data_IF_737527537573
#
_entry.id   IF_737527537573
#
_cell.length_a   1.000
_cell.length_b   1.000
_cell.length_c   1.000
_cell.angle_alpha   90.00
_cell.angle_beta   90.00
_cell.angle_gamma   90.00
#
_symmetry.space_group_name_H-M   'P 1'
#
loop_
_entity.id
_entity.type
_entity.pdbx_description
1 polymer ?
#
# COMPACT_ATOMS: atom_id res chain seq x y z
N UNK A 1 6.33 -22.32 -14.23
CA UNK A 1 6.36 -21.30 -15.00
C UNK A 1 7.40 -21.79 -15.83
N UNK A 2 7.57 -22.03 -17.28
CA UNK A 2 8.92 -22.15 -17.67
C UNK A 2 10.04 -20.81 -18.04
N UNK A 3 10.74 -20.52 -17.95
CA UNK A 3 11.63 -19.28 -17.94
C UNK A 3 12.77 -19.36 -18.95
N UNK A 4 12.15 -19.98 -19.83
CA UNK A 4 13.22 -20.72 -21.31
C UNK A 4 12.87 -20.30 -22.46
N UNK A 5 12.16 -18.95 -22.36
CA UNK A 5 12.17 -17.95 -23.99
C UNK A 5 12.80 -16.58 -23.54
N UNK A 6 13.77 -16.70 -24.88
CA UNK A 6 14.59 -15.18 -25.06
C UNK A 6 14.04 -15.13 -26.25
N UNK A 7 14.19 -13.50 -26.19
CA UNK A 7 13.61 -13.02 -27.79
C UNK A 7 14.56 -12.71 -28.63
N UNK A 8 14.20 -12.24 -29.76
CA UNK A 8 15.55 -11.64 -30.93
C UNK A 8 16.28 -10.76 -30.48
N UNK A 9 16.29 -9.88 -29.04
CA UNK A 9 17.03 -8.84 -28.66
C UNK A 9 17.68 -9.06 -27.60
N UNK A 10 17.25 -10.30 -26.77
CA UNK A 10 18.34 -10.70 -26.15
C UNK A 10 17.67 -10.75 -24.64
N UNK A 11 16.20 -10.12 -24.86
CA UNK A 11 15.09 -9.93 -23.19
C UNK A 11 14.66 -11.81 -23.55
N UNK A 12 14.69 -12.18 -21.45
CA UNK A 12 14.45 -13.12 -21.22
C UNK A 12 12.63 -12.80 -20.91
N UNK A 13 11.79 -13.89 -21.65
CA UNK A 13 10.77 -13.68 -21.25
C UNK A 13 9.69 -14.13 -20.52
N UNK A 14 8.72 -13.68 -19.54
CA UNK A 14 7.57 -14.10 -18.40
C UNK A 14 6.48 -14.00 -19.12
N UNK A 15 5.68 -14.58 -19.33
CA UNK A 15 4.15 -14.33 -19.46
C UNK A 15 3.02 -15.19 -18.40
N UNK A 16 2.12 -14.08 -17.90
CA UNK A 16 1.71 -14.73 -17.19
C UNK A 16 0.33 -14.44 -17.38
N UNK A 17 -0.77 -15.77 -17.72
CA UNK A 17 -2.55 -15.33 -17.48
C UNK A 17 -3.12 -13.89 -16.80
N UNK A 18 -3.52 -13.28 -17.12
CA UNK A 18 -4.55 -11.62 -16.02
C UNK A 18 -6.09 -12.56 -15.67
N UNK A 19 -6.44 -11.60 -14.97
CA UNK A 19 -7.86 -11.75 -14.90
C UNK A 19 -8.88 -11.36 -16.33
N UNK A 20 -8.39 -11.21 -17.20
CA UNK A 20 -9.30 -10.61 -17.96
C UNK A 20 -9.37 -11.41 -19.24
N UNK A 21 -8.39 -12.13 -19.69
CA UNK A 21 -8.40 -13.34 -20.45
C UNK A 21 -7.05 -12.64 -21.20
N UNK A 22 -6.29 -11.66 -20.78
CA UNK A 22 -4.94 -11.14 -21.73
C UNK A 22 -4.07 -12.08 -20.51
N UNK A 23 -2.99 -11.30 -20.49
CA UNK A 23 -1.19 -11.77 -20.32
C UNK A 23 -0.67 -10.57 -19.72
N UNK A 24 -0.10 -10.81 -18.54
CA UNK A 24 0.74 -9.61 -17.40
C UNK A 24 2.33 -10.57 -18.21
N UNK A 25 2.97 -9.18 -18.76
CA UNK A 25 4.08 -9.75 -19.45
C UNK A 25 5.45 -9.04 -18.49
N UNK A 26 6.22 -9.75 -18.19
CA UNK A 26 7.95 -9.72 -17.54
C UNK A 26 8.96 -9.84 -18.61
N UNK A 27 9.66 -9.07 -19.06
CA UNK A 27 10.93 -8.84 -19.92
C UNK A 27 11.89 -8.38 -18.85
N UNK A 28 13.19 -9.17 -19.61
CA UNK A 28 14.31 -8.43 -18.71
C UNK A 28 15.94 -8.40 -19.47
N UNK A 29 16.65 -7.86 -19.00
CA UNK A 29 18.06 -8.35 -19.77
C UNK A 29 19.50 -7.64 -19.13
N UNK A 30 20.34 -8.52 -19.46
CA UNK A 30 21.43 -8.06 -18.78
C UNK A 30 22.11 -7.52 -19.71
N UNK A 31 23.15 -6.27 -19.47
CA UNK A 31 24.07 -5.44 -19.89
C UNK A 31 25.63 -5.44 -18.84
N UNK A 32 26.53 -5.57 -20.05
CA UNK A 32 27.94 -5.20 -19.24
C UNK A 32 27.95 -4.09 -18.25
N UNK A 33 27.83 -4.00 -16.92
CA UNK A 33 27.51 -3.04 -16.07
C UNK A 33 27.87 -3.52 -15.26
N UNK A 34 28.53 -2.77 -14.04
CA UNK A 34 28.76 -3.12 -12.64
C UNK A 34 27.93 -2.43 -11.59
N UNK A 35 27.39 -3.84 -10.87
CA UNK A 35 26.64 -3.50 -10.05
C UNK A 35 26.82 -2.20 -8.90
N UNK A 36 25.15 -1.42 -8.24
CA UNK A 36 25.62 -0.31 -7.76
C UNK A 36 26.13 -0.82 -6.01
N UNK A 37 26.78 -0.68 -5.57
CA UNK A 37 26.72 -0.46 -4.17
C UNK A 37 25.87 0.68 -3.40
N UNK A 38 25.33 0.45 -2.20
CA UNK A 38 24.34 1.57 -1.88
C UNK A 38 25.23 2.27 -0.54
N UNK A 39 25.82 3.21 -0.32
CA UNK A 39 26.46 3.71 0.72
C UNK A 39 25.52 3.83 1.95
N UNK A 40 26.17 3.51 3.15
CA UNK A 40 25.59 3.96 4.38
C UNK A 40 27.05 4.13 5.52
N UNK A 41 26.52 4.38 6.60
CA UNK A 41 27.59 5.00 7.65
C UNK A 41 26.89 4.07 8.91
N UNK A 42 27.65 3.08 9.30
CA UNK A 42 26.99 2.43 11.15
C UNK A 42 27.90 2.93 12.02
N UNK A 43 27.62 3.29 13.35
CA UNK A 43 28.47 3.67 14.42
C UNK A 43 28.42 2.45 15.12
N UNK A 44 30.27 2.56 14.43
CA UNK A 44 30.70 1.19 15.26
C UNK A 44 30.38 0.90 16.98
N UNK A 45 30.44 -0.32 16.86
CA UNK A 45 30.29 -1.39 18.56
C UNK A 45 28.65 -1.03 19.29
N UNK A 46 27.78 -0.10 18.02
CA UNK A 46 26.26 -0.72 18.17
C UNK A 46 26.14 -1.92 17.63
N UNK A 47 25.36 -3.01 18.73
CA UNK A 47 24.72 -4.18 17.74
C UNK A 47 25.30 -5.02 16.96
N UNK A 48 26.47 -5.02 17.66
CA UNK A 48 27.63 -5.72 16.37
C UNK A 48 27.26 -7.05 15.68
N UNK A 49 26.36 -7.90 16.34
CA UNK A 49 25.65 -9.09 16.34
C UNK A 49 24.59 -9.14 14.86
N UNK A 50 24.25 -7.72 14.20
CA UNK A 50 23.06 -7.81 13.55
C UNK A 50 23.54 -7.03 12.26
N UNK A 51 23.12 -7.81 10.93
CA UNK A 51 23.25 -7.80 9.87
C UNK A 51 22.36 -6.68 9.36
N UNK A 52 22.19 -5.41 9.12
CA UNK A 52 21.46 -4.52 8.58
C UNK A 52 22.13 -3.73 7.89
N UNK A 53 21.90 -4.29 6.53
CA UNK A 53 22.28 -3.18 5.16
C UNK A 53 21.01 -3.11 4.09
N UNK A 54 21.82 -2.20 3.29
CA UNK A 54 20.36 -1.87 2.08
C UNK A 54 21.12 -2.35 0.99
N UNK A 55 20.22 -3.05 -0.03
CA UNK A 55 20.53 -3.87 -1.12
C UNK A 55 21.38 -3.26 -2.38
N UNK A 56 21.72 -3.90 -2.59
CA UNK A 56 22.53 -3.57 -3.95
C UNK A 56 21.68 -3.01 -4.89
N UNK A 57 22.18 -2.55 -5.72
CA UNK A 57 21.34 -2.08 -7.01
C UNK A 57 21.74 -2.20 -8.10
N UNK A 58 21.34 -3.97 -8.27
CA UNK A 58 21.48 -4.83 -9.74
C UNK A 58 20.02 -5.03 -10.35
N UNK A 59 20.28 -5.78 -11.34
CA UNK A 59 18.96 -6.42 -11.98
C UNK A 59 18.74 -7.36 -11.34
N UNK A 60 19.48 -8.18 -10.65
CA UNK A 60 19.20 -9.84 -9.76
C UNK A 60 18.14 -9.48 -8.47
N UNK A 61 18.65 -8.34 -7.72
CA UNK A 61 17.73 -7.48 -7.19
C UNK A 61 16.37 -7.12 -7.46
N UNK A 62 16.90 -6.13 -8.48
CA UNK A 62 15.75 -6.00 -9.29
C UNK A 62 14.55 -6.48 -9.74
N UNK A 63 15.26 -7.54 -10.28
CA UNK A 63 14.03 -8.62 -10.95
C UNK A 63 13.44 -9.22 -9.63
N UNK A 64 14.43 -9.71 -8.42
CA UNK A 64 13.75 -10.59 -7.29
C UNK A 64 13.01 -9.58 -6.88
N UNK A 65 12.97 -8.34 -6.60
CA UNK A 65 11.68 -7.66 -6.07
C UNK A 65 10.54 -7.64 -6.93
N UNK A 66 10.49 -7.46 -8.47
CA UNK A 66 9.69 -7.71 -9.21
C UNK A 66 8.98 -8.73 -9.31
N UNK A 67 9.66 -9.67 -9.15
CA UNK A 67 9.02 -11.32 -9.20
C UNK A 67 7.89 -11.91 -7.87
N UNK A 68 8.42 -11.17 -6.82
CA UNK A 68 7.93 -11.94 -5.74
C UNK A 68 7.22 -10.47 -5.18
N UNK A 69 6.91 -9.12 -5.84
CA UNK A 69 5.96 -8.36 -5.00
C UNK A 69 5.11 -7.80 -5.88
N UNK A 70 5.22 -8.84 -7.53
CA UNK A 70 4.69 -8.12 -8.37
C UNK A 70 3.36 -9.39 -9.00
N UNK A 71 4.21 -10.27 -9.59
CA UNK A 71 3.83 -11.62 -10.39
C UNK A 71 3.66 -12.71 -9.42
N UNK A 72 4.76 -12.91 -7.70
CA UNK A 72 4.31 -14.13 -7.82
C UNK A 72 4.58 -14.07 -6.14
N UNK A 73 3.79 -15.15 -5.22
CA UNK A 73 3.94 -15.28 -4.01
C UNK A 73 4.47 -16.54 -3.59
N UNK A 74 5.17 -16.44 -2.61
CA UNK A 74 5.89 -17.88 -1.96
C UNK A 74 4.67 -18.96 -1.60
N UNK A 75 5.07 -20.39 -1.88
CA UNK A 75 3.93 -20.96 -1.73
C UNK A 75 4.60 -22.86 -1.82
N UNK A 76 5.02 -22.95 -0.31
CA UNK A 76 5.83 -23.80 0.03
C UNK A 76 7.11 -24.02 -0.32
N UNK A 77 7.41 -25.03 -0.79
CA UNK A 77 8.99 -24.93 -1.49
C UNK A 77 9.39 -23.79 -2.97
N UNK A 78 7.97 -23.86 -3.44
CA UNK A 78 7.54 -22.93 -4.99
C UNK A 78 7.10 -21.55 -4.74
N UNK A 79 6.41 -21.13 -5.74
CA UNK A 79 5.61 -19.78 -6.17
C UNK A 79 4.62 -20.28 -7.08
N UNK A 80 3.69 -19.72 -6.15
CA UNK A 80 2.25 -19.66 -7.16
C UNK A 80 1.58 -18.29 -7.54
N UNK A 81 1.11 -17.95 -8.29
CA UNK A 81 0.41 -16.45 -8.37
C UNK A 81 -0.63 -16.20 -7.00
N UNK A 82 -0.70 -15.05 -7.25
CA UNK A 82 -1.12 -14.46 -6.39
C UNK A 82 -3.08 -14.51 -5.91
N UNK A 83 -3.60 -14.77 -5.02
CA UNK A 83 -4.62 -15.24 -5.00
C UNK A 83 -5.52 -14.11 -6.21
N UNK A 84 -6.93 -14.66 -6.27
CA UNK A 84 -7.46 -13.89 -7.46
C UNK A 84 -8.52 -13.79 -6.40
N UNK A 85 -9.71 -12.41 -6.37
CA UNK A 85 -10.67 -12.47 -6.28
C UNK A 85 -12.02 -13.14 -7.08
N UNK A 86 -13.00 -13.34 -6.49
CA UNK A 86 -14.00 -14.04 -6.62
C UNK A 86 -14.89 -13.13 -7.57
N UNK A 87 -14.84 -13.64 -9.31
CA UNK A 87 -15.56 -12.22 -9.90
C UNK A 87 -16.85 -12.06 -9.56
N UNK A 88 -16.93 -10.45 -9.24
CA UNK A 88 -18.07 -9.32 -8.58
C UNK A 88 -18.07 -9.71 -7.36
N UNK A 89 -16.91 -9.94 -6.73
CA UNK A 89 -16.88 -9.98 -4.92
C UNK A 89 -16.94 -8.31 -4.51
N UNK A 90 -16.44 -7.61 -4.95
CA UNK A 90 -16.05 -6.16 -4.36
C UNK A 90 -17.95 -6.09 -4.42
N UNK A 91 -18.26 -5.48 -5.80
CA UNK A 91 -19.46 -5.10 -5.43
C UNK A 91 -20.75 -5.91 -4.95
N UNK A 92 -20.70 -7.07 -4.90
CA UNK A 92 -21.66 -7.84 -3.96
C UNK A 92 -21.13 -7.80 -2.57
N UNK A 93 -20.14 -7.97 -1.92
CA UNK A 93 -19.53 -8.17 -0.43
C UNK A 93 -19.39 -6.35 -0.03
N UNK A 94 -19.24 -5.53 -1.00
CA UNK A 94 -19.04 -4.27 -0.19
C UNK A 94 -20.16 -3.55 -0.47
N UNK A 95 -21.57 -3.80 -1.36
CA UNK A 95 -22.73 -3.24 -1.51
C UNK A 95 -23.14 -2.16 -0.23
N UNK A 96 -23.29 -2.82 0.67
CA UNK A 96 -23.89 -2.32 1.79
C UNK A 96 -23.01 -1.11 2.79
N UNK A 97 -21.62 -1.33 2.39
CA UNK A 97 -20.44 -0.17 3.03
C UNK A 97 -20.16 0.56 2.00
N UNK A 98 -20.71 0.96 0.84
CA UNK A 98 -20.86 1.15 -0.25
C UNK A 98 -22.20 2.48 -0.33
N UNK A 99 -23.53 2.15 0.49
CA UNK A 99 -24.75 2.25 0.95
C UNK A 99 -24.21 3.42 2.56
N UNK A 100 -23.47 2.59 3.15
CA UNK A 100 -22.85 3.51 4.19
C UNK A 100 -22.05 4.32 4.09
N UNK A 101 -21.04 4.35 3.27
CA UNK A 101 -19.89 5.54 2.85
C UNK A 101 -20.47 6.63 2.10
N UNK A 102 -21.24 6.32 1.18
CA UNK A 102 -21.77 7.15 -0.36
C UNK A 102 -22.08 8.54 0.01
N UNK A 103 -23.14 8.62 1.20
CA UNK A 103 -23.99 9.61 1.87
C UNK A 103 -22.59 10.82 2.99
N UNK A 104 -21.90 9.60 3.05
CA UNK A 104 -20.71 10.42 4.06
C UNK A 104 -19.61 11.20 2.83
N UNK A 105 -19.74 10.48 1.71
CA UNK A 105 -18.46 11.38 1.23
C UNK A 105 -18.43 12.64 1.10
N UNK A 106 -17.28 13.59 1.14
CA UNK A 106 -17.57 14.67 0.73
C UNK A 106 -17.98 15.13 -0.83
N UNK A 107 -18.74 16.34 -1.26
CA UNK A 107 -18.85 16.77 -1.93
C UNK A 107 -17.56 17.95 -2.75
N UNK A 108 -16.90 18.02 -3.31
CA UNK A 108 -15.97 18.47 -3.76
C UNK A 108 -15.60 19.08 -5.35
N UNK A 109 -15.07 19.99 -5.27
CA UNK A 109 -13.93 20.68 -6.80
C UNK A 109 -12.42 19.94 -7.04
N UNK A 110 -11.51 19.79 -8.11
CA UNK A 110 -10.45 19.80 -8.18
C UNK A 110 -9.70 21.17 -7.61
N UNK A 111 -8.77 21.11 -7.16
CA UNK A 111 -7.96 22.46 -6.93
C UNK A 111 -7.35 22.38 -8.45
N UNK A 112 -6.57 24.02 -8.34
CA UNK A 112 -6.15 24.07 -9.35
C UNK A 112 -4.69 23.33 -9.58
N UNK A 113 -3.93 23.50 -10.96
CA UNK A 113 -2.72 23.04 -10.63
C UNK A 113 -1.62 23.97 -9.83
N UNK A 114 -1.99 25.38 -9.97
CA UNK A 114 -0.99 26.35 -9.51
C UNK A 114 -1.73 26.05 -8.15
N UNK A 115 -2.55 25.68 -7.94
CA UNK A 115 -2.74 25.48 -6.32
C UNK A 115 -1.80 24.40 -5.87
N UNK A 116 -1.97 23.09 -6.80
CA UNK A 116 -1.10 21.92 -6.20
C UNK A 116 -0.33 22.05 -6.06
N UNK A 117 0.84 23.06 -6.82
CA UNK A 117 2.09 23.30 -6.81
C UNK A 117 2.58 23.97 -5.80
N UNK A 118 1.99 25.05 -5.62
CA UNK A 118 1.92 25.63 -4.24
C UNK A 118 1.56 25.03 -2.61
N UNK A 119 1.00 23.85 -2.77
CA UNK A 119 1.27 23.17 -1.42
C UNK A 119 2.00 21.92 -1.67
N UNK A 120 3.12 21.99 -2.81
CA UNK A 120 4.08 21.28 -2.49
C UNK A 120 5.56 22.04 -1.96
N UNK A 121 6.38 21.49 -1.13
CA UNK A 121 7.31 22.27 -0.93
C UNK A 121 8.81 22.01 -1.22
N UNK A 122 10.00 22.36 -1.42
CA UNK A 122 11.48 21.87 -1.55
C UNK A 122 11.47 22.17 -3.04
N UNK A 123 12.43 20.62 -2.78
CA UNK A 123 12.65 19.91 -3.99
C UNK A 123 11.23 19.51 -5.16
N UNK A 124 10.42 19.13 -4.49
CA UNK A 124 9.12 18.60 -4.88
C UNK A 124 8.19 19.67 -5.45
N UNK A 125 8.46 20.98 -4.99
CA UNK A 125 7.38 21.89 -5.51
C UNK A 125 8.55 22.39 -7.27
N UNK A 126 9.26 22.79 -6.94
CA UNK A 126 10.17 22.54 -8.50
C UNK A 126 10.05 21.80 -9.09
N UNK A 127 9.93 20.83 -9.09
CA UNK A 127 9.57 19.26 -9.79
C UNK A 127 8.24 19.22 -10.56
N UNK A 128 7.16 19.56 -9.54
CA UNK A 128 6.06 19.87 -9.98
C UNK A 128 5.46 21.18 -11.13
N UNK A 129 6.22 22.38 -10.79
CA UNK A 129 6.40 23.81 -11.04
C UNK A 129 7.10 23.26 -12.75
N UNK A 130 7.67 22.54 -13.13
CA UNK A 130 8.39 22.05 -13.95
C UNK A 130 7.79 21.31 -15.15
N UNK A 131 7.03 20.57 -13.76
CA UNK A 131 5.72 19.68 -14.80
C UNK A 131 4.60 20.16 -15.64
N UNK A 132 4.26 21.17 -14.57
CA UNK A 132 3.36 22.59 -14.86
C UNK A 132 3.57 23.05 -16.13
N UNK A 133 4.77 23.89 -16.24
CA UNK A 133 5.28 24.44 -17.35
C UNK A 133 5.15 23.57 -18.66
N UNK A 134 5.75 21.90 -18.69
CA UNK A 134 5.90 21.37 -19.94
C UNK A 134 4.21 20.97 -20.25
N UNK A 135 3.53 20.79 -19.22
CA UNK A 135 1.80 21.04 -19.27
C UNK A 135 1.49 22.03 -20.16
N UNK A 136 1.45 23.26 -19.54
CA UNK A 136 0.84 23.92 -20.54
C UNK A 136 1.59 24.43 -21.98
N UNK A 137 2.75 23.95 -22.21
CA UNK A 137 3.51 24.55 -23.23
C UNK A 137 2.99 22.71 -24.20
N UNK A 138 1.54 22.04 -24.01
CA UNK A 138 1.21 20.70 -24.86
C UNK A 138 1.65 19.50 -24.45
N UNK A 139 3.00 19.03 -23.62
CA UNK A 139 3.77 18.04 -23.46
C UNK A 139 3.59 17.55 -22.11
N UNK A 140 2.11 17.17 -22.17
CA UNK A 140 1.20 16.27 -21.71
C UNK A 140 0.32 15.25 -22.96
N UNK A 141 1.12 14.05 -22.55
CA UNK A 141 0.63 12.71 -23.43
C UNK A 141 0.25 11.38 -21.95
N UNK A 142 -0.91 11.27 -22.12
CA UNK A 142 -1.19 10.64 -21.46
C UNK A 142 -0.48 9.01 -20.76
N UNK A 143 -0.90 8.37 -22.40
CA UNK A 143 0.17 6.96 -22.35
C UNK A 143 1.53 6.74 -21.88
N UNK A 144 2.50 8.11 -22.18
CA UNK A 144 3.64 8.38 -21.70
C UNK A 144 3.70 8.59 -20.21
N UNK A 145 3.14 9.69 -19.39
CA UNK A 145 3.23 10.08 -18.32
C UNK A 145 2.94 8.99 -17.45
N UNK A 146 1.81 8.04 -17.87
CA UNK A 146 1.62 7.10 -16.92
C UNK A 146 2.51 5.70 -16.62
N UNK A 147 3.33 6.05 -17.60
CA UNK A 147 4.31 4.97 -17.56
C UNK A 147 5.09 4.78 -16.12
N UNK A 148 5.40 3.61 -15.47
CA UNK A 148 5.81 3.77 -14.46
C UNK A 148 7.54 3.82 -14.45
N UNK A 149 8.22 4.42 -13.53
CA UNK A 149 10.13 4.14 -13.33
C UNK A 149 9.66 2.79 -12.22
N UNK A 150 10.66 2.11 -12.31
CA UNK A 150 10.87 0.68 -10.94
C UNK A 150 12.03 0.78 -10.38
N UNK A 151 12.26 0.94 -9.19
CA UNK A 151 13.62 0.72 -8.73
C UNK A 151 13.21 0.09 -6.99
N UNK A 152 14.56 -0.63 -6.52
CA UNK A 152 14.89 -1.11 -5.82
C UNK A 152 14.60 0.01 -4.50
N UNK A 153 13.87 0.11 -3.25
CA UNK A 153 14.01 0.98 -2.52
C UNK A 153 15.28 0.93 -1.63
N UNK A 154 15.76 1.82 -1.57
CA UNK A 154 16.84 2.46 -0.48
C UNK A 154 16.07 2.75 0.93
N UNK A 155 16.61 1.56 1.74
CA UNK A 155 16.50 0.92 3.11
C UNK A 155 17.09 0.07 4.10
N UNK A 156 16.44 0.25 5.08
CA UNK A 156 17.81 -0.54 6.20
C UNK A 156 16.99 -1.93 5.98
N UNK A 157 17.68 -3.25 6.04
CA UNK A 157 17.02 -4.17 5.99
C UNK A 157 18.03 -5.05 6.76
N UNK A 158 16.77 -5.59 7.61
CA UNK A 158 17.42 -6.25 8.71
C UNK A 158 17.57 -8.31 8.01
N UNK A 159 18.48 -8.72 8.17
CA UNK A 159 19.02 -10.09 7.73
C UNK A 159 19.21 -10.78 8.66
N UNK A 160 19.00 -10.42 10.18
CA UNK A 160 19.65 -11.58 11.39
C UNK A 160 18.00 -11.62 11.70
N UNK A 161 17.06 -10.98 11.31
CA UNK A 161 15.40 -11.20 11.83
C UNK A 161 14.95 -12.13 10.28
N UNK A 162 15.34 -11.25 9.30
CA UNK A 162 14.78 -12.09 8.36
C UNK A 162 15.85 -12.75 7.45
N UNK A 163 16.21 -14.36 7.57
CA UNK A 163 17.52 -14.78 6.60
C UNK A 163 17.29 -15.02 5.54
N UNK A 164 15.71 -14.27 4.41
CA UNK A 164 16.27 -13.94 3.00
C UNK A 164 14.88 -13.12 2.71
N UNK A 165 15.38 -11.55 2.97
CA UNK A 165 14.22 -10.63 3.00
C UNK A 165 14.38 -10.15 1.69
N UNK A 166 12.70 -10.14 1.19
CA UNK A 166 12.33 -9.76 -0.35
C UNK A 166 12.67 -8.04 -0.68
N UNK A 167 13.23 -8.19 -1.52
CA UNK A 167 13.37 -6.15 -1.95
C UNK A 167 12.43 -5.40 -2.39
N UNK A 168 11.94 -4.65 -1.43
CA UNK A 168 11.00 -3.62 -1.69
C UNK A 168 11.46 -2.69 -3.34
N UNK A 169 10.67 -2.68 -3.67
CA UNK A 169 10.01 -1.88 -4.97
C UNK A 169 9.16 -0.68 -4.90
N UNK A 170 10.04 0.46 -5.71
CA UNK A 170 8.91 1.82 -5.69
C UNK A 170 8.47 1.87 -7.16
N UNK A 171 7.76 2.21 -7.38
CA UNK A 171 7.11 2.15 -8.55
C UNK A 171 6.16 3.83 -9.22
N UNK A 172 7.00 4.81 -8.73
CA UNK A 172 6.34 5.99 -9.05
C UNK A 172 5.94 6.36 -10.39
N UNK A 173 4.66 7.47 -11.00
CA UNK A 173 4.24 7.73 -12.46
C UNK A 173 5.52 9.04 -12.44
N UNK A 174 4.95 9.67 -13.37
CA UNK A 174 5.94 10.65 -14.02
C UNK A 174 5.02 12.16 -13.55
N UNK A 175 5.66 13.48 -13.19
CA UNK A 175 5.06 14.09 -12.48
C UNK A 175 4.09 14.87 -13.00
N UNK A 176 4.09 14.82 -14.73
CA UNK A 176 2.73 15.49 -15.47
C UNK A 176 1.85 14.90 -15.11
N UNK A 177 1.64 13.18 -15.15
CA UNK A 177 0.55 12.21 -14.63
C UNK A 177 0.49 12.79 -13.10
N UNK A 178 1.03 12.79 -12.24
CA UNK A 178 0.77 13.36 -11.29
C UNK A 178 0.40 14.25 -10.57
N UNK A 179 0.75 15.59 -11.15
CA UNK A 179 0.08 16.45 -11.11
C UNK A 179 -1.22 16.94 -11.30
N UNK A 180 -1.70 15.88 -12.62
CA UNK A 180 -3.00 15.86 -13.32
C UNK A 180 -3.98 15.08 -12.45
N UNK A 181 -3.42 13.70 -12.33
CA UNK A 181 -4.20 13.04 -10.81
C UNK A 181 -4.03 13.81 -9.63
N UNK A 182 -2.89 14.37 -9.00
CA UNK A 182 -2.97 14.83 -7.60
C UNK A 182 -4.06 16.05 -7.18
N UNK A 183 -4.00 16.66 -8.45
CA UNK A 183 -4.80 17.87 -8.55
C UNK A 183 -6.28 17.27 -7.17
N UNK A 184 -7.08 15.99 -8.15
CA UNK A 184 -8.23 15.62 -7.66
C UNK A 184 -7.88 14.79 -6.45
N UNK A 185 -7.00 14.26 -6.38
CA UNK A 185 -6.70 13.22 -4.81
C UNK A 185 -6.43 13.84 -3.80
N UNK A 186 -5.53 14.78 -3.57
CA UNK A 186 -4.90 15.06 -2.92
C UNK A 186 -6.01 16.18 -1.98
N UNK A 187 -6.64 16.19 -2.34
CA UNK A 187 -7.48 16.69 -1.41
C UNK A 187 -8.60 16.32 -0.98
N UNK A 188 -9.11 15.11 -1.49
CA UNK A 188 -9.90 14.00 -0.84
C UNK A 188 -9.66 13.21 0.19
N UNK A 189 -7.93 13.04 0.32
CA UNK A 189 -7.70 12.14 1.64
C UNK A 189 -7.81 12.17 2.36
N UNK A 190 -7.70 13.37 3.28
CA UNK A 190 -8.34 13.64 4.84
C UNK A 190 -9.66 13.73 4.55
N UNK A 191 -10.63 14.19 3.56
CA UNK A 191 -11.93 14.12 3.73
C UNK A 191 -12.42 12.62 3.72
N UNK A 192 -11.98 12.05 2.97
CA UNK A 192 -12.63 10.27 3.02
C UNK A 192 -11.86 9.74 3.94
N UNK A 193 -10.92 10.14 4.92
CA UNK A 193 -10.70 9.41 6.41
C UNK A 193 -11.47 9.58 6.98
N UNK A 194 -11.91 11.30 6.91
CA UNK A 194 -13.26 11.80 8.13
C UNK A 194 -14.93 10.99 7.23
N UNK A 195 -14.77 10.81 6.26
CA UNK A 195 -15.68 9.58 6.02
C UNK A 195 -16.06 8.10 6.32
N UNK A 196 -14.80 7.52 6.32
CA UNK A 196 -14.60 6.36 6.73
C UNK A 196 -14.73 6.65 8.59
N UNK A 197 -13.99 7.61 9.53
CA UNK A 197 -14.47 7.75 10.65
C UNK A 197 -15.68 7.52 11.07
N UNK A 198 -16.46 8.77 10.32
CA UNK A 198 -18.19 8.79 10.50
C UNK A 198 -18.82 7.38 10.10
N UNK A 199 -18.12 6.35 9.15
CA UNK A 199 -19.27 5.49 8.73
C UNK A 199 -19.19 3.94 9.85
N UNK A 200 -17.88 4.44 10.67
CA UNK A 200 -17.38 3.64 11.84
C UNK A 200 -17.93 4.13 13.58
N UNK A 201 -17.98 5.46 13.27
CA UNK A 201 -18.59 6.06 14.86
C UNK A 201 -17.92 6.45 15.24
N UNK A 202 -16.20 6.36 15.04
CA UNK A 202 -15.04 6.71 15.91
C UNK A 202 -13.59 6.94 15.31
N UNK A 203 -12.96 7.63 15.47
CA UNK A 203 -11.71 7.74 14.74
C UNK A 203 -10.70 5.96 14.34
N UNK A 204 -10.72 6.05 12.93
CA UNK A 204 -10.96 4.67 12.58
C UNK A 204 -9.22 4.35 11.49
N UNK A 205 -9.20 5.77 11.04
CA UNK A 205 -7.60 6.22 10.33
C UNK A 205 -6.93 7.08 11.41
N UNK A 206 -5.51 6.58 11.48
CA UNK A 206 -4.66 6.41 12.33
C UNK A 206 -4.02 7.54 11.59
N UNK A 207 -3.81 7.66 10.15
CA UNK A 207 -2.84 8.18 9.50
C UNK A 207 -2.32 9.47 9.88
N UNK A 208 -1.27 10.27 10.04
CA UNK A 208 -0.53 11.29 10.60
C UNK A 208 -1.05 11.99 11.78
N UNK A 209 -1.39 10.87 12.90
CA UNK A 209 -1.59 11.07 14.32
C UNK A 209 0.04 11.24 14.56
N UNK A 210 0.52 11.67 16.18
CA UNK A 210 1.68 11.72 16.55
C UNK A 210 1.59 9.88 17.50
N UNK A 211 2.56 10.29 18.18
CA UNK A 211 2.69 8.57 19.08
C UNK A 211 1.93 9.12 20.40
N UNK A 212 1.71 10.24 20.83
CA UNK A 212 0.34 10.62 21.68
C UNK A 212 -1.30 10.33 21.20
N UNK A 213 -1.22 10.86 20.68
CA UNK A 213 -2.47 11.04 19.98
C UNK A 213 -3.43 9.18 19.43
N UNK A 214 -1.96 8.92 18.99
CA UNK A 214 -2.60 7.12 18.21
C UNK A 214 -2.44 6.01 19.78
N UNK A 215 -1.70 6.20 21.03
CA UNK A 215 -1.71 5.66 21.90
C UNK A 215 -3.02 6.28 22.56
N UNK A 216 -3.15 7.31 22.71
CA UNK A 216 -4.84 8.08 23.30
C UNK A 216 -6.46 7.12 22.71
N UNK A 217 -5.62 7.03 21.12
CA UNK A 217 -7.37 6.76 20.33
C UNK A 217 -7.43 5.41 20.58
N UNK A 218 -6.12 4.62 20.54
CA UNK A 218 -5.68 3.48 21.03
C UNK A 218 -6.41 2.59 22.19
N UNK A 219 -6.31 3.43 23.17
CA UNK A 219 -6.55 3.47 24.47
C UNK A 219 -8.00 3.56 24.38
N UNK A 220 -9.38 4.71 24.17
CA UNK A 220 -10.19 5.12 23.50
C UNK A 220 -10.75 3.29 23.32
N UNK A 221 -10.43 2.91 22.09
CA UNK A 221 -10.84 1.70 21.79
C UNK A 221 -10.98 0.61 22.29
N UNK A 222 -9.92 0.39 23.45
CA UNK A 222 -9.44 -0.80 24.44
C UNK A 222 -10.75 -0.74 25.18
N UNK A 223 -10.70 0.57 25.68
CA UNK A 223 -11.88 0.74 27.05
C UNK A 223 -13.26 0.77 26.69
N UNK A 224 -13.76 0.55 25.20
CA UNK A 224 -14.93 0.55 24.73
C UNK A 224 -15.65 -0.61 25.48
N UNK A 225 -14.42 -1.69 25.14
CA UNK A 225 -15.32 -2.73 25.75
C UNK A 225 -14.79 -3.04 27.17
N UNK A 226 -16.15 -4.38 27.75
CA UNK A 226 -15.99 -4.58 29.39
C UNK A 226 -14.66 -5.50 29.67
N UNK A 227 -14.64 -6.60 28.34
CA UNK A 227 -13.36 -7.86 28.46
C UNK A 227 -12.63 -7.71 27.19
N UNK A 228 -11.98 -6.49 27.31
CA UNK A 228 -11.34 -6.13 25.71
C UNK A 228 -10.21 -7.23 25.38
N UNK A 229 -10.35 -7.56 23.75
CA UNK A 229 -9.25 -8.14 23.19
C UNK A 229 -8.90 -7.53 22.06
N UNK A 230 -7.81 -7.88 21.73
CA UNK A 230 -7.09 -6.94 19.81
C UNK A 230 -6.45 -7.99 19.26
N UNK A 231 -6.54 -8.25 17.81
CA UNK A 231 -6.27 -8.96 16.90
C UNK A 231 -5.30 -7.65 15.88
N UNK A 232 -4.11 -7.78 15.53
CA UNK A 232 -3.50 -7.54 14.37
C UNK A 232 -4.04 -8.04 13.29
N UNK A 233 -3.99 -7.74 11.88
CA UNK A 233 -4.48 -7.74 10.51
C UNK A 233 -3.33 -7.59 9.78
N UNK A 234 -2.69 -8.13 9.51
CA UNK A 234 -1.30 -8.29 8.55
C UNK A 234 -2.00 -8.83 7.05
N UNK A 235 -2.03 -8.13 5.74
CA UNK A 235 -2.01 -8.63 3.97
C UNK A 235 -1.29 -8.79 4.09
N UNK A 236 -0.75 -9.70 3.59
CA UNK A 236 0.91 -10.17 3.57
C UNK A 236 0.86 -9.74 1.82
N UNK A 237 1.91 -8.92 1.80
CA UNK A 237 2.20 -7.93 -0.01
C UNK A 237 0.74 -7.50 -0.21
N UNK A 238 -0.04 -6.60 0.62
CA UNK A 238 -1.28 -6.30 0.22
C UNK A 238 -1.39 -5.02 -1.06
N UNK A 239 -0.16 -4.28 -1.82
CA UNK A 239 -0.04 -4.12 -2.99
C UNK A 239 -0.11 -4.62 -4.08
N UNK A 240 0.48 -6.07 -3.74
CA UNK A 240 0.18 -6.88 -4.71
C UNK A 240 -0.66 -7.57 -4.99
N UNK A 241 -1.73 -7.71 -3.85
CA UNK A 241 -3.08 -8.19 -4.12
C UNK A 241 -4.38 -7.54 -4.47
N UNK A 242 -4.17 -5.86 -4.25
CA UNK A 242 -5.13 -5.11 -5.13
C UNK A 242 -5.27 -5.56 -6.54
N UNK A 243 -6.65 -6.24 -6.96
CA UNK A 243 -7.07 -6.72 -8.17
C UNK A 243 -7.79 -5.42 -8.47
N UNK A 244 -7.54 -5.20 -9.93
CA UNK A 244 -8.62 -4.92 -11.31
C UNK A 244 -9.77 -4.05 -10.71
N UNK A 245 -10.13 -5.51 -9.91
CA UNK A 245 -11.62 -5.06 -9.08
C UNK A 245 -12.00 -4.44 -8.33
N UNK A 246 -10.66 -4.58 -7.49
CA UNK A 246 -10.58 -3.40 -6.25
C UNK A 246 -10.40 -2.14 -6.52
N UNK A 247 -9.57 -2.32 -7.73
CA UNK A 247 -9.09 -0.81 -8.00
C UNK A 247 -10.68 -0.06 -8.52
N UNK A 248 -11.31 -0.68 -9.51
CA UNK A 248 -12.23 -0.13 -9.86
C UNK A 248 -13.29 0.29 -8.56
N UNK A 249 -13.60 -0.28 -8.15
CA UNK A 249 -14.44 -0.30 -6.49
C UNK A 249 -13.99 1.39 -6.27
N UNK A 250 -12.11 1.04 -5.92
CA UNK A 250 -12.00 2.76 -4.82
C UNK A 250 -12.11 3.87 -5.75
N UNK A 251 -12.09 3.69 -6.91
CA UNK A 251 -12.14 4.40 -7.85
C UNK A 251 -13.87 5.50 -8.22
N UNK A 252 -14.44 4.20 -8.15
CA UNK A 252 -15.86 4.26 -8.08
C UNK A 252 -16.06 5.64 -6.89
N UNK A 253 -15.34 5.38 -5.54
CA UNK A 253 -15.40 6.51 -4.40
C UNK A 253 -15.23 7.39 -4.46
N UNK A 254 -13.49 7.37 -5.19
CA UNK A 254 -12.97 9.06 -6.02
C UNK A 254 -14.10 9.73 -6.65
N UNK A 255 -14.49 8.94 -7.62
CA UNK A 255 -15.32 9.72 -8.77
C UNK A 255 -16.58 10.36 -7.68
N UNK A 256 -17.20 9.36 -6.83
CA UNK A 256 -18.73 10.04 -6.00
C UNK A 256 -18.30 11.09 -5.59
N UNK A 257 -16.82 11.64 -5.41
CA UNK A 257 -16.81 13.23 -4.34
C UNK A 257 -16.79 14.07 -5.04
N UNK A 258 -17.05 13.99 -6.11
CA UNK A 258 -17.49 14.96 -7.16
C UNK A 258 -18.88 15.46 -7.89
N UNK A 259 -19.42 16.65 -7.77
CA UNK A 259 -20.74 16.71 -8.41
C UNK A 259 -20.75 17.02 -10.07
N UNK A 260 -20.19 17.63 -10.77
CA UNK A 260 -20.20 17.58 -11.97
C UNK A 260 -19.05 16.31 -12.45
N UNK A 261 -20.18 16.70 -13.76
CA UNK A 261 -19.64 14.88 -14.29
C UNK A 261 -18.37 15.08 -15.46
N UNK A 262 -18.29 16.37 -15.88
CA UNK A 262 -16.51 16.47 -16.44
C UNK A 262 -15.83 16.49 -15.62
N UNK A 263 -15.49 16.49 -14.18
CA UNK A 263 -14.47 16.01 -13.17
C UNK A 263 -14.24 14.45 -12.92
N UNK A 264 -15.81 13.47 -12.90
CA UNK A 264 -15.90 12.31 -13.17
C UNK A 264 -15.18 11.80 -14.04
N UNK A 265 -15.67 12.35 -15.16
CA UNK A 265 -14.76 11.83 -16.33
C UNK A 265 -13.49 12.28 -16.71
N UNK A 266 -12.90 13.51 -16.21
CA UNK A 266 -11.56 13.68 -16.62
C UNK A 266 -10.84 12.61 -15.59
N UNK A 267 -11.13 12.91 -14.29
CA UNK A 267 -10.57 12.02 -13.37
C UNK A 267 -10.72 10.13 -13.72
N UNK A 268 -11.94 9.31 -14.13
CA UNK A 268 -12.19 8.46 -14.90
C UNK A 268 -10.72 8.26 -15.71
N UNK A 269 -10.54 8.77 -16.76
CA UNK A 269 -9.56 8.53 -18.08
C UNK A 269 -7.92 8.13 -16.79
N UNK A 270 -7.90 9.90 -16.16
CA UNK A 270 -6.50 9.26 -15.12
C UNK A 270 -6.66 7.99 -14.15
N UNK A 271 -7.99 7.63 -13.59
CA UNK A 271 -7.60 6.52 -12.93
C UNK A 271 -7.43 5.12 -13.57
N UNK A 272 -8.36 5.20 -14.84
CA UNK A 272 -8.10 4.29 -15.67
C UNK A 272 -6.41 3.87 -16.28
N UNK A 273 -5.43 4.70 -16.80
CA UNK A 273 -4.34 4.30 -16.51
C UNK A 273 -3.76 3.69 -15.17
N UNK A 274 -4.17 3.36 -14.15
CA UNK A 274 -4.07 2.68 -12.83
C UNK A 274 -4.40 1.18 -12.94
N UNK A 275 -5.53 0.74 -14.25
CA UNK A 275 -5.63 -0.70 -14.07
C UNK A 275 -4.97 -1.36 -15.24
N UNK A 276 -3.78 -0.84 -15.61
CA UNK A 276 -3.29 -1.69 -16.77
C UNK A 276 -1.65 -1.02 -16.61
N UNK A 277 -0.83 -1.44 -15.69
CA UNK A 277 0.75 -0.68 -15.68
C UNK A 277 1.37 -1.27 -16.51
N UNK A 278 2.16 -0.14 -17.32
CA UNK A 278 3.95 -0.42 -18.10
C UNK A 278 4.91 -0.07 -17.17
N UNK A 279 5.25 -0.96 -16.29
CA UNK A 279 6.97 -0.27 -15.73
C UNK A 279 8.16 -0.67 -16.28
N UNK A 280 8.91 0.41 -16.06
CA UNK A 280 10.79 0.11 -16.52
C UNK A 280 11.32 0.58 -15.44
N UNK A 281 12.38 -0.15 -15.44
CA UNK A 281 13.38 -0.64 -14.09
C UNK A 281 14.72 -0.36 -14.90
N UNK A 282 15.72 0.33 -14.65
CA UNK A 282 17.00 0.19 -15.10
C UNK A 282 17.93 0.17 -14.02
N UNK A 283 18.97 -0.73 -13.91
CA UNK A 283 20.21 -0.69 -12.91
C UNK A 283 21.08 -0.46 -13.63
N UNK A 284 22.63 -0.54 -13.36
CA UNK A 284 23.73 -0.23 -13.87
C UNK A 284 24.03 -1.51 -14.72
N UNK A 285 23.51 -2.85 -14.31
CA UNK A 285 23.64 -4.05 -15.20
C UNK A 285 22.55 -4.53 -15.74
N UNK A 286 21.53 -3.95 -16.29
CA UNK A 286 20.35 -4.86 -16.62
C UNK A 286 19.21 -3.43 -16.72
N UNK A 287 18.41 -4.16 -17.56
CA UNK A 287 16.78 -3.54 -17.23
C UNK A 287 15.79 -4.35 -17.41
N UNK A 288 14.79 -3.92 -16.72
CA UNK A 288 13.15 -5.01 -16.64
C UNK A 288 12.64 -3.78 -17.17
N UNK A 289 11.31 -4.34 -17.86
CA UNK A 289 10.45 -4.08 -18.78
C UNK A 289 8.95 -5.10 -18.64
N UNK A 290 7.67 -4.50 -17.76
CA UNK A 290 6.44 -5.24 -17.40
C UNK A 290 5.86 -4.60 -17.71
N UNK A 291 4.24 -5.32 -18.17
CA UNK A 291 2.93 -4.89 -17.94
C UNK A 291 2.47 -5.72 -16.58
N UNK A 292 1.43 -5.47 -16.03
CA UNK A 292 0.54 -5.84 -15.06
C UNK A 292 -1.01 -5.48 -15.13
N UNK A 293 -1.72 -6.17 -14.91
CA UNK A 293 -3.25 -5.61 -14.85
C UNK A 293 -3.40 -5.73 -13.09
N UNK A 294 -4.22 -4.53 -13.02
CA UNK A 294 -4.37 -4.31 -11.35
C UNK A 294 -3.42 -4.62 -10.73
N UNK A 295 -2.96 -4.85 -9.59
CA UNK A 295 -1.94 -4.29 -8.64
C UNK A 295 -1.71 -3.14 -8.37
N UNK A 296 -1.21 -2.59 -6.80
CA UNK A 296 -0.92 -1.35 -6.68
C UNK A 296 -0.03 -1.17 -6.76
N UNK A 297 0.46 0.23 -7.49
CA UNK A 297 1.97 0.24 -7.66
C UNK A 297 2.26 1.12 -6.53
N UNK A 298 3.30 0.78 -5.52
CA UNK A 298 3.95 1.60 -4.61
C UNK A 298 4.47 2.70 -4.94
N UNK A 299 4.21 3.88 -5.00
CA UNK A 299 4.41 5.15 -5.46
C UNK A 299 3.44 5.97 -5.98
N UNK A 300 2.08 5.54 -6.90
CA UNK A 300 0.95 5.99 -6.85
C UNK A 300 0.33 6.92 -5.65
N UNK A 301 0.05 8.27 -6.41
CA UNK A 301 -0.90 9.55 -5.33
C UNK A 301 -1.15 9.08 -4.59
N UNK A 302 -2.35 7.80 -4.90
CA UNK A 302 -3.39 7.29 -3.89
C UNK A 302 -3.07 6.06 -3.14
N UNK A 303 -1.70 5.51 -3.04
CA UNK A 303 -1.49 4.34 -2.58
C UNK A 303 -1.95 4.33 -1.17
N UNK A 304 -1.96 5.70 -0.13
CA UNK A 304 -2.54 5.40 0.91
C UNK A 304 -2.55 5.50 1.17
N UNK A 305 -4.31 6.68 0.33
CA UNK A 305 -5.90 6.84 0.74
C UNK A 305 -6.48 5.62 0.58
N UNK A 306 -6.17 4.56 -0.83
CA UNK A 306 -6.39 3.69 -1.76
C UNK A 306 -6.75 2.07 -0.50
N UNK A 307 -5.33 2.22 0.42
CA UNK A 307 -5.08 1.05 1.20
C UNK A 307 -5.96 1.02 2.24
N UNK A 308 -5.79 2.51 2.82
CA UNK A 308 -6.87 2.63 3.97
C UNK A 308 -8.24 2.34 3.98
N UNK A 309 -8.53 2.97 2.48
CA UNK A 309 -10.05 3.00 2.27
C UNK A 309 -10.41 1.26 1.65
N UNK A 310 -9.39 0.48 0.93
CA UNK A 310 -9.76 -0.73 0.74
C UNK A 310 -10.08 -1.88 1.88
N UNK A 311 -8.70 -1.76 2.72
CA UNK A 311 -8.97 -2.27 4.08
C UNK A 311 -10.15 -2.03 5.36
N UNK A 312 -10.52 -1.13 5.28
CA UNK A 312 -11.47 -0.20 6.03
C UNK A 312 -13.00 -0.90 6.07
N UNK A 313 -13.07 -0.56 4.33
CA UNK A 313 -14.23 -1.24 3.76
C UNK A 313 -14.36 -2.86 4.12
N UNK A 314 -13.24 -3.65 3.68
CA UNK A 314 -13.38 -5.03 3.92
C UNK A 314 -13.09 -5.58 5.30
N UNK A 315 -12.49 -4.94 6.00
CA UNK A 315 -13.05 -5.47 7.56
C UNK A 315 -14.18 -4.48 8.61
N UNK A 316 -14.82 -3.89 7.45
CA UNK A 316 -16.67 -3.28 7.76
C UNK A 316 -17.45 -4.26 7.61
N UNK A 317 -17.02 -4.42 6.40
CA UNK A 317 -17.81 -5.53 5.54
C UNK A 317 -18.36 -7.29 6.22
N UNK A 318 -16.87 -7.52 6.89
CA UNK A 318 -16.54 -8.50 7.36
C UNK A 318 -17.37 -8.48 8.74
N UNK A 319 -16.49 -7.98 9.49
CA UNK A 319 -17.50 -7.59 11.10
C UNK A 319 -18.89 -7.73 10.94
N UNK A 320 -19.72 -6.63 10.12
CA UNK A 320 -20.75 -6.68 9.88
C UNK A 320 -21.51 -8.05 9.46
N UNK A 321 -20.88 -8.95 8.22
CA UNK A 321 -21.36 -10.22 8.04
C UNK A 321 -21.36 -11.23 9.18
N UNK A 322 -20.19 -11.33 9.94
CA UNK A 322 -20.59 -11.99 11.45
C UNK A 322 -21.32 -11.15 12.15
N UNK A 323 -21.90 -10.18 12.39
CA UNK A 323 -22.57 -9.66 13.55
C UNK A 323 -21.48 -9.27 14.81
N UNK A 324 -20.71 -9.09 14.32
CA UNK A 324 -19.48 -8.83 15.70
C UNK A 324 -19.24 -7.11 16.21
N UNK A 325 -19.57 -6.27 17.10
CA UNK A 325 -18.78 -5.26 16.83
C UNK A 325 -17.76 -4.75 17.26
N UNK A 326 -17.31 -4.08 16.34
CA UNK A 326 -15.40 -3.58 16.13
C UNK A 326 -15.26 -2.59 16.17
N UNK A 327 -14.10 -1.76 17.44
CA UNK A 327 -13.17 -0.87 17.13
C UNK A 327 -12.24 -1.19 16.20
N UNK A 328 -11.99 -0.27 15.01
CA UNK A 328 -10.94 -1.04 13.81
C UNK A 328 -9.79 0.61 14.20
N UNK A 329 -8.81 0.63 14.01
CA UNK A 329 -7.24 1.10 14.34
C UNK A 329 -6.57 0.79 12.78
N UNK A 330 -6.28 1.71 11.90
CA UNK A 330 -6.46 1.38 10.78
C UNK A 330 -4.92 2.41 10.25
N UNK A 331 -3.92 2.22 9.60
CA UNK A 331 -3.36 2.21 9.15
C UNK A 331 -2.77 2.27 7.74
N UNK A 332 -3.50 2.07 6.59
CA UNK A 332 -2.87 1.57 5.40
C UNK A 332 -3.23 0.19 5.11
N UNK A 333 -2.25 -0.97 5.10
CA UNK A 333 -2.48 -2.30 5.40
C UNK A 333 -2.56 -2.83 7.03
N UNK A 334 -1.82 -1.82 7.49
CA UNK A 334 -1.60 -2.07 9.00
C UNK A 334 -3.03 -2.06 9.53
N UNK A 335 -3.72 -2.73 10.36
CA UNK A 335 -4.78 -2.77 11.31
C UNK A 335 -4.68 -3.53 13.04
N UNK A 336 -5.20 -2.83 13.35
CA UNK A 336 -5.70 -3.69 14.64
C UNK A 336 -7.41 -3.62 15.12
N UNK A 337 -8.34 -4.96 15.25
CA UNK A 337 -9.46 -4.45 15.62
C UNK A 337 -9.32 -4.86 16.80
N UNK A 338 -10.16 -4.50 17.44
CA UNK A 338 -10.24 -4.48 19.04
C UNK A 338 -12.37 -5.05 18.84
N UNK A 339 -12.04 -5.82 20.01
CA UNK A 339 -13.63 -6.46 20.32
C UNK A 339 -13.72 -7.01 21.87
N UNK A 340 -15.01 -7.08 22.63
CA UNK A 340 -15.57 -8.01 23.25
C UNK A 340 -14.55 -9.62 23.07
N UNK A 341 -14.51 -9.91 24.23
CA UNK A 341 -13.28 -11.42 24.48
C UNK A 341 -14.09 -12.34 23.63
N UNK A 342 -15.41 -12.35 24.55
CA UNK A 342 -16.67 -13.77 23.83
C UNK A 342 -16.87 -13.58 22.47
N UNK A 343 -16.79 -12.89 21.39
CA UNK A 343 -16.71 -12.77 19.98
C UNK A 343 -15.88 -12.98 19.22
N UNK A 344 -14.67 -12.74 19.96
CA UNK A 344 -13.05 -13.32 19.13
C UNK A 344 -13.15 -14.34 18.26
N UNK A 345 -13.43 -15.25 19.12
CA UNK A 345 -13.88 -16.70 18.06
C UNK A 345 -14.58 -16.49 16.68
N UNK A 346 -15.59 -15.54 16.97
CA UNK A 346 -16.47 -15.51 15.87
C UNK A 346 -16.34 -14.77 15.02
N UNK A 347 -15.73 -13.57 15.66
CA UNK A 347 -14.56 -13.23 14.50
C UNK A 347 -13.60 -13.47 13.86
N UNK A 348 -12.85 -14.63 14.35
CA UNK A 348 -11.63 -15.47 13.22
C UNK A 348 -11.98 -16.06 13.03
N UNK A 349 -12.64 -17.17 13.08
CA UNK A 349 -13.51 -17.89 12.59
C UNK A 349 -13.97 -17.40 11.43
N UNK A 350 -13.34 -18.42 9.98
CA UNK A 350 -13.64 -17.98 8.60
C UNK A 350 -12.89 -16.49 8.02
N UNK A 351 -11.88 -15.75 9.07
CA UNK A 351 -11.52 -14.38 8.32
C UNK A 351 -10.77 -14.91 7.28
N UNK A 352 -10.06 -15.55 7.25
CA UNK A 352 -9.11 -15.67 6.27
C UNK A 352 -9.62 -16.39 4.94
N UNK A 353 -10.39 -17.10 5.20
CA UNK A 353 -11.12 -17.82 3.84
C UNK A 353 -12.20 -16.34 3.01
N UNK A 354 -12.37 -15.77 3.82
CA UNK A 354 -13.47 -14.33 3.66
C UNK A 354 -12.59 -13.43 2.84
N UNK A 355 -11.26 -13.05 3.06
CA UNK A 355 -10.17 -12.13 2.61
C UNK A 355 -9.34 -12.95 1.32
N UNK A 356 -9.49 -13.91 1.59
CA UNK A 356 -8.92 -15.08 -0.14
C UNK A 356 -9.99 -14.66 -1.10
N UNK A 357 -11.34 -14.93 -0.62
CA UNK A 357 -12.25 -14.71 -1.63
C UNK A 357 -12.51 -13.38 -2.64
N UNK A 358 -11.67 -12.20 -1.54
CA UNK A 358 -11.43 -10.96 -2.41
C UNK A 358 -9.83 -10.64 -2.42
N UNK A 359 -9.03 -11.91 -2.43
CA UNK A 359 -8.27 -11.96 -3.24
C UNK A 359 -6.82 -11.64 -2.25
N UNK A 360 -7.11 -11.25 -1.21
CA UNK A 360 -5.86 -11.24 0.09
C UNK A 360 -5.95 -12.41 0.83
N UNK A 361 -4.27 -12.42 0.99
CA UNK A 361 -4.02 -13.16 2.00
C UNK A 361 -3.71 -12.67 2.93
N UNK A 362 -4.31 -13.05 4.24
CA UNK A 362 -4.67 -12.03 5.63
C UNK A 362 -3.71 -13.14 6.88
N UNK A 363 -3.55 -12.77 7.12
CA UNK A 363 -1.90 -13.15 8.39
C UNK A 363 -3.57 -12.69 9.70
N UNK A 364 -3.41 -13.40 10.97
CA UNK A 364 -3.78 -13.09 11.55
C UNK A 364 -2.88 -13.12 12.94
N UNK A 365 -2.58 -12.12 13.46
CA UNK A 365 -1.50 -12.13 14.47
C UNK A 365 -2.01 -12.67 16.21
N UNK A 366 -1.37 -13.48 16.70
CA UNK A 366 -2.24 -13.62 18.24
C UNK A 366 -3.19 -12.61 18.99
N UNK A 367 -4.31 -13.03 19.26
CA UNK A 367 -4.84 -12.31 19.88
C UNK A 367 -4.09 -11.43 21.27
N UNK A 368 -4.16 -10.39 21.80
CA UNK A 368 -3.64 -10.01 22.60
C UNK A 368 -5.01 -9.39 23.81
N UNK A 369 -4.83 -9.53 25.29
CA UNK A 369 -5.81 -9.66 26.25
C UNK A 369 -4.92 -8.20 27.04
N UNK A 370 -3.70 -7.86 27.19
CA UNK A 370 -3.06 -6.89 27.51
C UNK A 370 -3.24 -5.74 26.48
N UNK A 371 -3.47 -4.24 27.19
CA UNK A 371 -3.51 -3.19 26.11
C UNK A 371 -1.87 -2.88 25.66
N UNK A 372 -0.82 -3.34 26.76
CA UNK A 372 0.32 -3.19 26.48
C UNK A 372 1.19 -3.65 25.07
N UNK A 373 0.43 -4.68 25.06
CA UNK A 373 1.09 -5.93 24.13
C UNK A 373 0.54 -5.71 22.73
N UNK A 374 -0.74 -4.47 22.63
CA UNK A 374 -0.97 -4.43 21.13
C UNK A 374 -0.03 -3.68 20.43
N UNK A 375 0.44 -4.18 19.20
CA UNK A 375 1.07 -4.13 18.20
C UNK A 375 0.33 -2.95 17.10
N UNK A 376 0.73 -1.86 17.25
CA UNK A 376 0.11 -1.37 15.60
C UNK A 376 1.60 -0.11 14.84
N UNK A 377 1.66 -0.58 13.55
CA UNK A 377 2.48 0.13 12.84
C UNK A 377 3.92 -0.10 13.48
N UNK A 378 4.32 -1.18 13.95
CA UNK A 378 5.75 -1.70 14.46
C UNK A 378 6.24 -0.69 15.94
N UNK A 379 5.03 -0.58 17.04
CA UNK A 379 5.01 0.30 18.03
C UNK A 379 3.91 -0.31 19.20
N UNK A 380 4.06 0.02 20.27
CA UNK A 380 3.88 -0.81 21.08
C UNK A 380 2.90 0.26 22.47
N UNK A 381 2.39 0.21 23.00
CA UNK A 381 1.93 1.58 23.82
C UNK A 381 2.67 1.28 25.31
N UNK A 382 3.20 2.03 25.93
CA UNK A 382 3.91 2.85 27.14
C UNK A 382 3.25 3.77 27.95
N UNK A 383 3.39 2.76 29.34
CA UNK A 383 2.58 3.75 29.83
C UNK A 383 3.55 5.07 30.70
N UNK A 384 3.63 5.93 30.52
CA UNK A 384 4.29 7.27 31.17
C UNK A 384 3.62 8.32 32.08
N UNK A 385 4.38 9.13 32.69
CA UNK A 385 3.82 10.00 33.64
C UNK A 385 3.09 10.97 32.92
N UNK A 386 3.23 11.25 31.61
CA UNK A 386 2.17 12.42 30.91
C UNK A 386 1.10 11.28 30.42
N UNK A 387 1.10 10.08 30.34
CA UNK A 387 0.14 9.18 29.96
C UNK A 387 0.37 8.25 28.72
N UNK A 388 -0.28 8.12 27.90
CA UNK A 388 0.10 6.40 27.18
C UNK A 388 0.77 7.33 25.74
N UNK A 389 1.58 6.47 25.67
CA UNK A 389 2.68 6.72 24.18
C UNK A 389 2.87 5.73 23.48
N UNK A 390 2.93 5.63 22.39
CA UNK A 390 3.09 4.18 21.14
C UNK A 390 4.86 4.54 21.11
N UNK A 391 5.58 3.46 21.52
CA UNK A 391 7.02 3.59 21.44
C UNK A 391 7.51 2.32 20.53
N UNK A 392 8.77 2.46 19.91
CA UNK A 392 9.40 1.09 18.90
C UNK A 392 9.86 0.52 20.06
N UNK A 393 9.73 -1.10 19.51
CA UNK A 393 11.12 -2.23 19.95
C UNK A 393 12.37 -0.99 20.24
N UNK A 394 12.69 -1.11 21.42
CA UNK A 394 14.13 -0.26 21.82
C UNK A 394 15.15 -0.90 21.01
N UNK A 395 15.65 -2.26 21.09
CA UNK A 395 16.23 -3.06 20.35
C UNK A 395 16.33 -2.44 18.71
N UNK A 396 15.21 -3.14 17.92
CA UNK A 396 15.08 -2.68 16.17
C UNK A 396 15.12 -0.93 16.72
N UNK A 397 15.23 -0.33 17.58
CA UNK A 397 14.93 1.48 17.33
C UNK A 397 16.49 2.01 17.60
N UNK A 398 17.48 1.22 18.63
CA UNK A 398 19.01 1.36 18.76
C UNK A 398 19.42 0.63 17.20
N UNK A 399 19.25 -0.38 16.91
CA UNK A 399 20.09 -0.86 15.68
C UNK A 399 19.60 0.21 14.06
N UNK A 400 18.42 0.38 14.12
CA UNK A 400 18.21 1.38 12.89
C UNK A 400 18.46 2.56 12.87
N UNK A 401 18.29 3.03 14.45
CA UNK A 401 18.90 4.75 14.12
C UNK A 401 20.42 4.63 14.36
N UNK A 402 20.92 3.50 14.70
CA UNK A 402 22.34 3.32 14.48
C UNK A 402 23.06 3.48 13.13
N UNK A 403 22.07 3.45 12.60
CA UNK A 403 22.46 3.39 10.60
C UNK A 403 21.56 4.80 9.80
N UNK A 404 23.07 5.45 8.71
CA UNK A 404 22.42 6.27 7.96
C UNK A 404 22.70 5.79 6.70
N UNK A 405 21.62 5.86 5.66
CA UNK A 405 21.72 6.08 3.99
C UNK A 405 21.77 6.96 3.76
#
# INVERSE_FOLDING_TARGET
VSLDSVDLYGYHILDVPNDEGGRDCLRWQRVNGIPRERRYVRVAGVAPDIDVVPFVDCIDTLLRGVLERVFLVKDGPGFSRPPRPMAGVFSRRLAAVWNELAPLLPSTAPVSHGQFVQDCRGCKRKRYQRALDEKRAGRFNLEEDARLTVFVKFEKTDRTTKSDPVPRIISPRGYRYNLSVGRYLKPLEKKIFRSIDRMFGHKTVLKGLNAVNSATVLREKWEHFRDPVAIGLDASRFDQHVSREALLWEHGVYKACFRETKHKERLGVLLDAQLLNHCVGETPDGRVEYSVSGTRMSGDMNTSLGNCLLMCAMVRAYARARGVEVRLANNGDDCVVFMERQEERVFSSGLREWFLEMGFNMAIEPTVDEFEQVEFCQTKPVWTPDGWIMCRNISTAVVKDSIML
#
